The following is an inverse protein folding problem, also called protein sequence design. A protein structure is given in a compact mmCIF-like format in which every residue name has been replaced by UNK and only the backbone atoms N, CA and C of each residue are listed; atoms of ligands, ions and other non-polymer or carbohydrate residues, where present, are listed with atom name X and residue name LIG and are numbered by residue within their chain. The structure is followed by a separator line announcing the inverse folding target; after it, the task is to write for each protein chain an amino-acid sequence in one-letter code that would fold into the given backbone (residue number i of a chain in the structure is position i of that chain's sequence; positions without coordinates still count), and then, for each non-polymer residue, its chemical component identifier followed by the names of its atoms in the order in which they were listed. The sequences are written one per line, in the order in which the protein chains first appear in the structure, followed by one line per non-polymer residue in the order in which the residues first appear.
data_IF_622430919453
#
_entry.id   IF_622430919453
#
_cell.length_a   1.000
_cell.length_b   1.000
_cell.length_c   1.000
_cell.angle_alpha   90.00
_cell.angle_beta   90.00
_cell.angle_gamma   90.00
#
_symmetry.space_group_name_H-M   'P 1'
#
loop_
_entity.id
_entity.type
_entity.pdbx_description
1 polymer ?
#
# COMPACT_ATOMS: atom_id res chain seq x y z
N UNK A 1 -3.14 10.56 -11.41
CA UNK A 1 -4.79 10.48 -11.36
C UNK A 1 -5.52 9.26 -12.13
N UNK A 2 -6.42 8.63 -11.20
CA UNK A 2 -7.09 7.73 -11.34
C UNK A 2 -6.60 6.70 -10.40
N UNK A 3 -6.62 6.60 -9.30
CA UNK A 3 -5.64 5.35 -8.06
C UNK A 3 -6.80 4.87 -7.72
N UNK A 4 -8.57 5.04 -7.66
CA UNK A 4 -9.41 4.37 -6.69
C UNK A 4 -10.70 4.20 -7.37
N UNK A 5 -11.32 3.10 -7.20
CA UNK A 5 -12.36 2.73 -7.53
C UNK A 5 -13.46 3.02 -6.82
N UNK A 6 -14.84 3.41 -6.76
CA UNK A 6 -15.64 3.56 -5.87
C UNK A 6 -16.61 2.56 -6.00
N UNK A 7 -16.82 1.72 -5.44
CA UNK A 7 -17.80 0.96 -5.12
C UNK A 7 -19.21 1.31 -3.74
N UNK A 8 -20.50 1.22 -4.46
CA UNK A 8 -21.57 1.89 -3.41
C UNK A 8 -22.18 0.56 -2.80
N UNK A 9 -22.18 0.48 -2.37
CA UNK A 9 -22.44 -1.01 -1.28
C UNK A 9 -23.52 -0.52 -0.07
N UNK A 10 -25.06 -1.09 -0.51
CA UNK A 10 -25.71 -0.44 1.13
C UNK A 10 -25.92 0.62 1.26
N UNK A 11 -25.91 1.76 0.32
CA UNK A 11 -25.39 2.84 0.76
C UNK A 11 -24.26 3.36 1.54
N UNK A 12 -23.22 2.52 1.47
CA UNK A 12 -21.85 2.98 2.03
C UNK A 12 -20.73 3.10 0.64
N UNK A 13 -20.06 4.11 0.96
CA UNK A 13 -19.28 4.09 -0.51
C UNK A 13 -17.93 3.64 -0.11
N UNK A 14 -17.43 2.61 -1.05
CA UNK A 14 -16.33 1.98 -0.57
C UNK A 14 -15.32 2.40 -1.59
N UNK A 15 -13.93 2.59 -0.86
CA UNK A 15 -12.81 2.71 -2.07
C UNK A 15 -11.80 1.25 -2.41
N UNK A 16 -11.39 1.08 -3.38
CA UNK A 16 -10.43 0.10 -3.53
C UNK A 16 -9.31 0.41 -4.76
N UNK A 17 -8.16 0.25 -5.00
CA UNK A 17 -7.36 0.64 -5.82
C UNK A 17 -7.71 0.92 -7.00
N UNK A 18 -7.28 1.40 -7.77
CA UNK A 18 -7.74 1.63 -9.25
C UNK A 18 -6.46 0.73 -10.22
N UNK A 19 -6.85 0.36 -11.35
CA UNK A 19 -5.33 -0.13 -12.27
C UNK A 19 -6.16 0.00 -13.26
N UNK A 20 -5.86 0.85 -14.24
CA UNK A 20 -6.13 1.00 -15.90
C UNK A 20 -5.93 -0.37 -16.13
N UNK A 21 -6.94 -0.73 -17.51
CA UNK A 21 -6.42 -2.14 -18.37
C UNK A 21 -5.15 -2.17 -18.62
N UNK A 22 -4.43 -1.10 -18.95
CA UNK A 22 -3.32 -1.17 -19.86
C UNK A 22 -1.79 -1.17 -18.20
N UNK A 23 -2.27 -1.07 -17.45
CA UNK A 23 -1.31 -1.16 -16.23
C UNK A 23 -0.13 -2.32 -16.35
N UNK A 24 0.97 -2.22 -16.72
CA UNK A 24 2.00 -3.27 -17.04
C UNK A 24 2.51 -3.63 -16.15
N UNK A 25 2.02 -3.58 -14.75
CA UNK A 25 2.99 -3.86 -13.23
C UNK A 25 4.68 -3.31 -13.46
N UNK A 26 5.15 -2.45 -14.08
CA UNK A 26 6.52 -1.98 -14.27
C UNK A 26 6.56 -1.26 -12.81
N UNK A 27 7.78 -1.59 -11.99
CA UNK A 27 8.01 -0.82 -11.03
C UNK A 27 10.02 -0.73 -11.26
N UNK A 28 10.54 0.17 -10.57
CA UNK A 28 11.82 -0.18 -10.07
C UNK A 28 12.51 -1.53 -10.25
N UNK A 29 13.37 -1.73 -10.87
CA UNK A 29 14.07 -3.10 -10.74
C UNK A 29 14.48 -3.44 -9.93
N UNK A 30 14.47 -4.28 -8.35
CA UNK A 30 15.25 -4.70 -8.05
C UNK A 30 16.77 -4.69 -8.19
N UNK A 31 17.00 -5.32 -9.28
CA UNK A 31 18.57 -5.18 -10.02
C UNK A 31 19.06 -4.15 -10.50
N UNK A 32 18.68 -2.64 -10.73
CA UNK A 32 19.10 -1.95 -11.02
C UNK A 32 19.87 -1.18 -10.04
N UNK A 33 21.03 -0.31 -10.56
CA UNK A 33 21.92 0.47 -9.91
C UNK A 33 21.61 1.30 -9.17
N UNK A 34 20.03 1.53 -8.34
CA UNK A 34 19.24 2.41 -7.74
C UNK A 34 19.47 2.24 -6.49
N UNK A 35 19.96 3.07 -5.30
CA UNK A 35 19.88 2.87 -3.98
C UNK A 35 18.73 2.15 -3.02
N UNK A 36 18.70 0.55 -2.01
CA UNK A 36 18.31 0.43 -1.45
C UNK A 36 16.70 1.41 -0.97
N UNK A 37 17.21 2.52 -0.60
CA UNK A 37 16.70 3.47 -0.13
C UNK A 37 15.24 3.37 -0.88
N UNK A 38 15.71 3.82 -2.49
CA UNK A 38 14.56 4.15 -3.71
C UNK A 38 13.59 2.84 -3.74
N UNK A 39 14.52 1.56 -3.70
CA UNK A 39 13.64 0.50 -3.24
C UNK A 39 12.37 0.50 -2.85
N UNK A 40 12.76 0.44 -1.54
CA UNK A 40 12.57 0.25 -0.22
C UNK A 40 11.15 1.59 -0.25
N UNK A 41 11.23 2.30 -1.06
CA UNK A 41 10.33 3.99 -1.11
C UNK A 41 8.93 3.06 -2.03
N UNK A 42 9.53 1.76 -2.87
CA UNK A 42 8.61 1.66 -4.01
C UNK A 42 7.64 0.78 -2.89
N UNK A 43 8.04 0.02 -2.13
CA UNK A 43 7.40 -0.67 -1.32
C UNK A 43 6.33 -0.08 -0.39
N UNK A 44 7.15 1.27 0.25
CA UNK A 44 6.30 2.19 0.92
C UNK A 44 5.25 2.55 0.51
N UNK A 45 5.56 3.38 -1.07
CA UNK A 45 4.39 3.97 -1.77
C UNK A 45 3.14 3.02 -1.56
N UNK A 46 3.54 1.58 -2.32
CA UNK A 46 2.09 0.88 -2.87
C UNK A 46 1.69 0.64 -1.40
N UNK A 47 2.22 -0.18 -0.33
CA UNK A 47 1.91 0.11 1.25
C UNK A 47 0.61 1.00 1.94
N UNK A 48 1.64 2.41 1.12
CA UNK A 48 0.71 3.75 2.29
C UNK A 48 -0.72 3.34 1.16
N UNK A 49 -0.40 3.19 -0.28
CA UNK A 49 -1.79 3.57 -0.82
C UNK A 49 -3.00 2.56 -0.65
N UNK A 50 -2.22 0.86 -0.20
CA UNK A 50 -3.68 -0.03 0.38
C UNK A 50 -4.18 0.14 2.12
N UNK A 51 -3.46 1.03 2.43
CA UNK A 51 -3.26 1.32 3.30
C UNK A 51 -4.89 2.39 3.75
N UNK A 52 -4.25 3.43 3.09
CA UNK A 52 -4.87 4.69 3.53
C UNK A 52 -6.35 4.82 1.75
N UNK A 53 -5.92 4.28 1.01
CA UNK A 53 -7.20 4.67 0.30
C UNK A 53 -7.94 3.11 -0.31
N UNK A 54 -7.75 2.50 0.05
CA UNK A 54 -8.60 1.25 0.49
C UNK A 54 -9.38 0.78 1.36
N UNK A 55 -10.71 0.55 1.12
CA UNK A 55 -11.28 -0.23 2.33
C UNK A 55 -10.78 -1.63 2.78
N UNK A 56 -10.62 -1.82 4.13
CA UNK A 56 -9.90 -2.91 5.05
C UNK A 56 -10.60 -4.16 4.45
N UNK A 57 -11.67 -4.35 3.99
CA UNK A 57 -11.95 -5.70 2.90
C UNK A 57 -11.30 -6.21 2.03
N UNK A 58 -10.86 -4.80 1.23
CA UNK A 58 -9.89 -5.44 -0.37
C UNK A 58 -8.28 -5.45 -0.13
N UNK A 59 -8.10 -4.94 1.60
CA UNK A 59 -6.46 -5.25 1.79
C UNK A 59 -5.88 -6.57 1.46
N UNK A 60 -6.37 -7.54 1.98
CA UNK A 60 -5.69 -8.58 1.59
C UNK A 60 -5.62 -9.01 -0.15
N UNK A 61 -6.79 -8.59 -0.69
CA UNK A 61 -6.24 -8.78 -2.02
C UNK A 61 -5.81 -7.65 -2.95
N UNK A 62 -5.33 -6.55 -1.86
CA UNK A 62 -4.12 -5.48 -2.73
C UNK A 62 -2.81 -5.98 -2.34
N UNK A 63 -2.74 -6.34 -1.08
CA UNK A 63 -1.22 -6.78 -0.59
C UNK A 63 -1.00 -8.20 -1.25
N UNK A 64 -1.33 -9.08 -1.92
CA UNK A 64 -1.52 -10.02 -2.27
C UNK A 64 -0.71 -10.17 -3.29
N UNK A 65 -1.46 -8.79 -4.63
CA UNK A 65 -1.46 -8.26 -5.66
C UNK A 65 -0.02 -7.57 -5.81
N UNK A 66 0.16 -6.43 -4.42
CA UNK A 66 1.52 -6.20 -5.03
C UNK A 66 2.46 -6.62 -4.40
N UNK A 67 2.35 -8.12 -3.41
CA UNK A 67 3.87 -9.08 -3.68
C UNK A 67 3.86 -9.81 -4.64
N UNK A 68 2.88 -9.88 -5.18
CA UNK A 68 2.92 -10.52 -6.79
C UNK A 68 4.05 -9.78 -7.66
N UNK A 69 3.77 -8.39 -7.55
CA UNK A 69 4.37 -7.19 -8.89
C UNK A 69 5.64 -7.34 -8.22
N UNK A 70 6.24 -7.06 -7.30
CA UNK A 70 7.24 -6.60 -6.47
C UNK A 70 8.07 -7.99 -6.29
N UNK A 71 7.92 -9.42 -6.72
CA UNK A 71 8.70 -10.33 -6.48
C UNK A 71 8.95 -10.81 -8.40
N UNK A 72 7.66 -10.22 -9.36
CA UNK A 72 8.11 -9.59 -10.53
C UNK A 72 9.46 -8.99 -11.27
N UNK A 73 9.50 -8.01 -10.30
CA UNK A 73 9.96 -7.00 -10.36
C UNK A 73 11.57 -7.03 -9.67
N UNK A 74 11.57 -8.79 -9.31
CA UNK A 74 12.87 -9.46 -8.99
C UNK A 74 13.09 -8.59 -7.01
N UNK A 75 12.11 -8.40 -6.53
CA UNK A 75 12.44 -7.79 -4.72
C UNK A 75 12.65 -9.12 -4.11
N UNK A 76 13.39 -9.25 -3.43
CA UNK A 76 13.69 -10.44 -2.51
C UNK A 76 12.18 -10.63 -1.28
N UNK A 77 11.60 -11.58 -1.29
CA UNK A 77 10.58 -11.90 -0.47
C UNK A 77 10.70 -11.57 0.93
N UNK A 78 12.26 -11.41 1.51
CA UNK A 78 12.20 -11.22 3.01
C UNK A 78 12.20 -9.34 2.95
N UNK A 79 12.89 -9.04 2.14
CA UNK A 79 12.56 -7.42 1.95
C UNK A 79 11.47 -6.71 1.61
N UNK A 80 11.00 -7.60 1.33
CA UNK A 80 9.46 -6.67 0.87
C UNK A 80 8.16 -6.85 2.14
N UNK A 81 8.30 -8.26 3.08
CA UNK A 81 7.76 -8.28 3.80
C UNK A 81 8.37 -7.94 5.39
N UNK A 82 9.41 -7.38 5.08
CA UNK A 82 9.90 -6.83 6.59
C UNK A 82 9.67 -4.77 6.32
N UNK A 83 9.72 -4.82 4.90
CA UNK A 83 9.21 -3.45 4.77
C UNK A 83 7.75 -2.78 5.40
N UNK A 84 6.95 -3.89 3.90
CA UNK A 84 5.37 -3.81 4.28
C UNK A 84 5.29 -3.62 6.36
N UNK A 85 5.88 -4.83 7.00
CA UNK A 85 5.35 -4.70 8.05
C UNK A 85 6.18 -3.57 9.16
N UNK A 86 7.20 -2.93 8.78
CA UNK A 86 7.48 -2.01 9.52
C UNK A 86 6.70 -0.98 9.14
N UNK A 87 6.26 -0.75 7.63
CA UNK A 87 5.65 0.33 6.92
C UNK A 87 4.30 0.59 8.22
N UNK A 88 3.24 -1.06 7.81
CA UNK A 88 2.51 -1.21 9.00
C UNK A 88 2.29 -0.83 10.25
N UNK A 89 3.05 -1.27 11.02
CA UNK A 89 3.44 -1.11 12.59
C UNK A 89 3.42 0.65 12.63
N UNK A 90 3.87 1.35 12.01
CA UNK A 90 4.49 3.16 11.42
C UNK A 90 2.80 3.60 11.42
N UNK A 91 2.31 2.95 10.16
CA UNK A 91 0.91 3.57 9.84
C UNK A 91 -0.47 3.71 11.30
N UNK A 92 -0.59 2.43 11.95
CA UNK A 92 -1.09 1.96 12.61
C UNK A 92 -1.12 2.79 13.80
N UNK A 93 0.38 2.64 14.82
CA UNK A 93 0.92 3.61 15.80
C UNK A 93 0.55 4.91 15.48
N UNK A 94 0.99 5.75 14.45
CA UNK A 94 0.81 6.98 13.80
C UNK A 94 -1.08 7.16 14.03
N UNK A 95 -1.70 6.50 13.49
CA UNK A 95 -3.50 6.49 13.19
C UNK A 95 -4.19 6.50 15.21
N UNK A 96 -3.36 5.43 16.05
CA UNK A 96 -3.96 5.33 17.11
C UNK A 96 -3.68 7.06 17.96
N UNK A 97 -2.59 7.31 17.71
CA UNK A 97 -2.25 8.59 18.63
C UNK A 97 -2.88 9.72 18.51
N UNK A 98 -3.60 9.82 16.79
CA UNK A 98 -4.14 10.91 16.20
C UNK A 98 -5.48 10.81 16.86
N UNK A 99 -5.82 9.49 17.14
CA UNK A 99 -7.26 9.19 17.77
C UNK A 99 -7.46 9.77 19.01
N UNK A 100 -6.01 9.38 19.84
CA UNK A 100 -5.86 10.03 21.01
C UNK A 100 -6.13 11.47 21.53
N UNK A 101 -5.31 12.27 20.78
CA UNK A 101 -5.39 13.66 20.32
C UNK A 101 -6.72 14.18 20.10
N UNK A 102 -7.90 13.50 19.17
CA UNK A 102 -8.95 14.23 19.18
C UNK A 102 -9.82 13.86 20.32
N UNK A 103 -9.53 12.74 21.27
CA UNK A 103 -10.37 12.50 21.70
C UNK A 103 -10.13 13.45 23.22
N UNK A 104 -8.92 13.86 23.64
CA UNK A 104 -8.46 14.73 24.72
C UNK A 104 -8.59 16.31 24.12
N UNK A 105 -8.83 16.57 22.96
CA UNK A 105 -9.23 18.06 22.56
C UNK A 105 -10.55 18.44 22.16
N UNK A 106 -11.64 17.06 22.84
CA UNK A 106 -13.33 17.70 22.92
C UNK A 106 -13.51 17.36 24.13
#
# INVERSE_FOLDING_TARGET
FLDTTININKNHIEFNWYRKPTFSGRFLSFFSHHPLSHKRGVVIGLTDRIFRLSHPRFHNNNFSFIISILLNNGYPIHFIFQTITQRLKFLIFTKNNHNKKKIVNK
#
